data_IF_960523468952
#
_entry.id   IF_960523468952
#
_cell.length_a   1.000
_cell.length_b   1.000
_cell.length_c   1.000
_cell.angle_alpha   90.00
_cell.angle_beta   90.00
_cell.angle_gamma   90.00
#
_symmetry.space_group_name_H-M   'P 1'
#
loop_
_entity.id
_entity.type
_entity.pdbx_description
1 polymer ?
#
# COMPACT_ATOMS: atom_id res chain seq x y z
N UNK A 1 -5.32 -58.29 -46.23
CA UNK A 1 -5.14 -57.69 -45.50
C UNK A 1 -6.51 -56.20 -44.93
N UNK A 2 -6.76 -56.01 -43.81
CA UNK A 2 -7.94 -55.03 -44.01
C UNK A 2 -6.35 -53.87 -43.09
N UNK A 3 -6.91 -52.41 -43.21
CA UNK A 3 -5.96 -51.20 -42.87
C UNK A 3 -5.85 -51.15 -41.64
N UNK A 4 -4.81 -50.64 -40.63
CA UNK A 4 -4.28 -50.50 -39.54
C UNK A 4 -4.99 -49.53 -38.82
N UNK A 5 -5.46 -50.05 -37.74
CA UNK A 5 -5.94 -49.05 -36.72
C UNK A 5 -5.20 -47.92 -35.94
N UNK A 6 -5.44 -46.88 -36.58
CA UNK A 6 -5.10 -45.54 -35.93
C UNK A 6 -5.62 -45.54 -34.80
N UNK A 7 -5.50 -45.97 -33.43
CA UNK A 7 -5.51 -44.85 -32.12
C UNK A 7 -5.47 -43.76 -32.16
N UNK A 8 -6.40 -42.52 -32.55
CA UNK A 8 -6.51 -41.49 -31.67
C UNK A 8 -5.94 -41.46 -30.24
N UNK A 9 -4.69 -41.30 -30.41
CA UNK A 9 -4.19 -40.72 -28.83
C UNK A 9 -5.56 -39.52 -28.11
N UNK A 10 -5.73 -39.76 -27.06
CA UNK A 10 -6.64 -38.84 -26.41
C UNK A 10 -5.98 -37.68 -26.19
N UNK A 11 -5.53 -36.92 -26.62
CA UNK A 11 -4.85 -35.38 -26.35
C UNK A 11 -5.34 -34.85 -25.13
N UNK A 12 -4.34 -34.85 -23.82
CA UNK A 12 -4.33 -34.76 -22.02
C UNK A 12 -4.44 -33.55 -22.33
N UNK A 13 -6.01 -32.94 -21.92
CA UNK A 13 -6.47 -31.75 -21.58
C UNK A 13 -5.49 -31.16 -20.71
N UNK A 14 -4.37 -31.42 -21.13
CA UNK A 14 -3.52 -29.43 -20.40
C UNK A 14 -4.52 -28.66 -20.37
N UNK A 15 -4.81 -27.83 -19.17
CA UNK A 15 -5.59 -26.53 -19.17
C UNK A 15 -4.82 -25.59 -19.86
N UNK A 16 -5.51 -24.71 -20.18
CA UNK A 16 -4.87 -23.99 -21.12
C UNK A 16 -4.98 -22.54 -20.77
N UNK A 17 -3.00 -22.94 -20.25
CA UNK A 17 -2.36 -21.52 -19.94
C UNK A 17 -2.52 -20.52 -20.83
N UNK A 18 -3.66 -19.52 -20.07
CA UNK A 18 -3.71 -17.96 -20.63
C UNK A 18 -2.23 -17.57 -21.20
N UNK A 19 -2.01 -16.99 -22.42
CA UNK A 19 -1.08 -16.48 -22.70
C UNK A 19 -0.23 -15.47 -21.55
N UNK A 20 1.31 -15.70 -21.53
CA UNK A 20 1.73 -15.39 -20.35
C UNK A 20 1.39 -13.22 -20.08
N UNK A 21 1.59 -12.86 -21.37
CA UNK A 21 1.15 -11.35 -21.66
C UNK A 21 -0.21 -11.28 -20.85
N UNK A 22 -0.97 -11.76 -21.42
CA UNK A 22 -2.45 -11.77 -20.50
C UNK A 22 -2.85 -11.86 -18.90
N UNK A 23 -1.83 -13.14 -18.66
CA UNK A 23 -1.70 -13.15 -17.51
C UNK A 23 -0.70 -12.32 -16.54
N UNK A 24 -0.01 -12.01 -17.31
CA UNK A 24 0.62 -10.53 -16.91
C UNK A 24 -0.15 -9.54 -16.27
N UNK A 25 -0.67 -8.99 -17.56
CA UNK A 25 -1.94 -7.77 -17.46
C UNK A 25 -2.52 -8.42 -16.47
N UNK A 26 -3.54 -9.30 -16.22
CA UNK A 26 -4.62 -9.65 -15.20
C UNK A 26 -3.92 -9.29 -13.57
N UNK A 27 -2.48 -9.37 -13.85
CA UNK A 27 -1.46 -9.36 -12.36
C UNK A 27 -1.31 -8.02 -11.89
N UNK A 28 -0.76 -7.14 -13.00
CA UNK A 28 -0.99 -5.67 -12.57
C UNK A 28 -1.77 -4.90 -12.32
N UNK A 29 -3.46 -5.09 -13.28
CA UNK A 29 -4.35 -4.60 -13.36
C UNK A 29 -5.46 -4.96 -11.16
N UNK A 30 -4.89 -6.34 -10.99
CA UNK A 30 -5.12 -6.49 -9.29
C UNK A 30 -4.03 -6.09 -8.79
N UNK A 31 -2.75 -5.67 -8.74
CA UNK A 31 -2.02 -4.31 -7.96
C UNK A 31 -2.21 -3.21 -7.83
N UNK A 32 -2.88 -2.78 -9.61
CA UNK A 32 -3.36 -1.38 -9.61
C UNK A 32 -4.47 -1.06 -9.14
N UNK A 33 -5.29 -2.02 -9.22
CA UNK A 33 -6.35 -2.08 -8.46
C UNK A 33 -6.58 -2.35 -6.59
N UNK A 34 -5.59 -2.84 -6.23
CA UNK A 34 -5.26 -2.78 -5.31
C UNK A 34 -4.54 -1.38 -4.17
N UNK A 35 -3.51 -1.17 -5.47
CA UNK A 35 -3.17 0.25 -4.96
C UNK A 35 -3.59 1.39 -4.74
N UNK A 36 -5.03 1.44 -5.71
CA UNK A 36 -5.81 2.56 -5.68
C UNK A 36 -6.95 2.60 -4.49
N UNK A 37 -7.44 1.28 -4.71
CA UNK A 37 -8.41 1.16 -3.32
C UNK A 37 -7.54 1.00 -2.15
N UNK A 38 -6.39 0.86 -1.81
CA UNK A 38 -5.54 1.55 -0.38
C UNK A 38 -5.78 3.30 -0.29
N UNK A 39 -4.83 3.97 -1.70
CA UNK A 39 -4.51 5.07 -1.80
C UNK A 39 -5.62 6.09 -1.77
N UNK A 40 -7.23 5.51 -1.86
CA UNK A 40 -8.20 6.54 -2.24
C UNK A 40 -9.38 5.49 -1.64
N UNK A 41 -9.01 5.18 -0.19
CA UNK A 41 -9.88 4.70 0.21
C UNK A 41 -10.79 5.68 1.03
N UNK A 42 -10.36 6.65 1.84
CA UNK A 42 -10.60 7.56 2.75
C UNK A 42 -11.71 8.22 1.37
N UNK A 43 -11.78 8.20 0.46
CA UNK A 43 -12.62 9.07 -0.85
C UNK A 43 -13.65 8.19 -1.12
N UNK A 44 -12.94 6.82 -1.28
CA UNK A 44 -14.33 5.60 -1.75
C UNK A 44 -15.09 5.43 -0.59
N UNK A 45 -14.81 5.12 0.66
CA UNK A 45 -15.90 5.02 1.84
C UNK A 45 -16.70 6.07 2.10
N UNK A 46 -16.54 7.52 1.57
CA UNK A 46 -17.27 8.32 1.90
C UNK A 46 -18.41 7.89 0.49
N UNK A 47 -18.14 7.67 -0.55
CA UNK A 47 -18.77 7.71 -1.24
C UNK A 47 -19.56 6.02 -1.51
N UNK A 48 -19.50 5.53 -0.25
CA UNK A 48 -19.95 3.72 -0.65
C UNK A 48 -20.21 3.45 0.42
N UNK A 49 -21.08 2.36 1.19
CA UNK A 49 -21.09 2.32 2.40
C UNK A 49 -19.80 1.27 2.92
N UNK A 50 -19.88 1.38 4.62
CA UNK A 50 -18.14 -0.28 4.65
C UNK A 50 -19.22 -1.79 4.21
N UNK A 51 -20.18 -1.85 3.90
CA UNK A 51 -20.77 -3.49 3.69
C UNK A 51 -19.88 -3.25 2.36
N UNK A 52 -20.17 -1.97 1.13
CA UNK A 52 -20.33 -2.28 -0.15
C UNK A 52 -18.54 -2.53 0.05
N UNK A 53 -17.97 -1.36 0.76
CA UNK A 53 -16.34 -1.10 1.09
C UNK A 53 -16.08 -3.28 1.34
N UNK A 54 -16.60 -3.63 2.08
CA UNK A 54 -15.95 -4.60 2.82
C UNK A 54 -16.28 -5.89 1.61
N UNK A 55 -17.10 -5.99 1.05
CA UNK A 55 -17.97 -6.98 -0.01
C UNK A 55 -16.76 -6.53 -1.54
N UNK A 56 -16.55 -5.47 -1.84
CA UNK A 56 -15.45 -5.14 -2.81
C UNK A 56 -14.24 -5.75 -2.40
N UNK A 57 -13.83 -5.43 -1.35
CA UNK A 57 -12.35 -6.04 -0.69
C UNK A 57 -12.21 -7.40 -1.01
N UNK A 58 -13.43 -8.33 -0.89
CA UNK A 58 -13.78 -9.50 -0.06
C UNK A 58 -13.36 -10.39 -1.97
N UNK A 59 -13.62 -9.48 -2.99
CA UNK A 59 -13.37 -10.36 -4.38
C UNK A 59 -12.33 -10.03 -4.79
N UNK A 60 -11.24 -8.76 -4.57
CA UNK A 60 -10.08 -8.65 -4.38
C UNK A 60 -8.80 -9.69 -4.39
N UNK A 61 -8.38 -9.64 -5.85
CA UNK A 61 -7.13 -10.82 -5.83
C UNK A 61 -6.08 -10.10 -4.67
N UNK A 62 -6.04 -8.44 -4.92
CA UNK A 62 -4.62 -7.93 -4.24
C UNK A 62 -5.96 -6.98 -2.73
N UNK A 63 -5.89 -7.21 -2.04
CA UNK A 63 -6.62 -6.78 -0.80
C UNK A 63 -5.79 -5.82 0.23
N UNK A 64 -5.20 -5.48 0.36
CA UNK A 64 -3.95 -4.12 1.32
C UNK A 64 -4.11 -4.17 2.46
N UNK A 65 -6.04 -3.47 2.21
CA UNK A 65 -6.58 -3.04 3.89
C UNK A 65 -6.92 -3.79 4.21
N UNK A 66 -7.36 -5.34 3.90
CA UNK A 66 -7.30 -6.37 5.11
C UNK A 66 -5.75 -6.76 5.23
N UNK A 67 -4.93 -6.51 4.08
CA UNK A 67 -3.34 -6.90 4.88
C UNK A 67 -2.91 -6.44 5.85
N UNK A 68 -3.33 -4.92 6.18
CA UNK A 68 -2.77 -4.36 7.36
C UNK A 68 -3.80 -4.87 8.13
N UNK A 69 -5.25 -4.55 8.44
CA UNK A 69 -6.06 -5.04 9.30
C UNK A 69 -5.97 -5.96 9.65
N UNK A 70 -5.05 -7.71 9.23
CA UNK A 70 -4.75 -8.66 9.69
C UNK A 70 -2.95 -8.96 10.23
N UNK A 71 -2.24 -7.48 9.81
CA UNK A 71 -1.04 -7.57 10.65
C UNK A 71 -1.64 -6.65 12.10
N UNK A 72 -1.97 -5.73 11.84
CA UNK A 72 -2.69 -5.01 12.87
C UNK A 72 -3.23 -5.98 14.35
N UNK A 73 -4.07 -6.67 14.01
CA UNK A 73 -4.95 -7.60 14.79
C UNK A 73 -3.99 -8.76 15.34
N UNK A 74 -2.22 -8.95 15.27
CA UNK A 74 -1.44 -9.62 15.29
C UNK A 74 0.11 -8.84 16.08
N UNK A 75 0.18 -7.53 16.08
CA UNK A 75 1.06 -6.71 16.22
C UNK A 75 1.28 -5.55 17.43
N UNK A 76 0.09 -5.62 18.49
CA UNK A 76 -0.28 -5.03 19.67
C UNK A 76 -0.15 -3.09 18.78
N UNK A 77 0.10 -2.84 17.61
CA UNK A 77 0.05 -1.86 17.10
C UNK A 77 -1.21 -0.79 17.56
N UNK A 78 -0.63 0.82 17.70
CA UNK A 78 -2.29 1.62 17.82
C UNK A 78 -2.62 1.93 16.60
N UNK A 79 -1.71 2.08 15.77
CA UNK A 79 -2.40 2.43 14.26
C UNK A 79 -1.39 1.68 13.08
N UNK A 80 -1.62 1.87 11.93
CA UNK A 80 -0.99 1.94 10.93
C UNK A 80 -1.77 2.97 9.92
N UNK A 81 -0.78 3.99 9.37
CA UNK A 81 -0.77 5.03 8.59
C UNK A 81 -0.40 5.51 7.12
N UNK A 82 -1.38 5.76 6.32
CA UNK A 82 -0.32 6.21 5.21
C UNK A 82 -0.41 7.63 5.42
N UNK A 83 0.90 8.57 5.06
CA UNK A 83 0.73 9.61 5.01
C UNK A 83 1.02 10.10 3.68
N UNK A 84 0.60 10.71 2.59
CA UNK A 84 0.96 11.42 1.80
C UNK A 84 1.53 12.36 1.96
N UNK A 85 2.69 12.95 1.14
CA UNK A 85 3.67 14.20 0.73
C UNK A 85 2.84 14.70 0.03
N UNK A 86 2.58 16.38 0.36
CA UNK A 86 1.64 17.28 0.03
C UNK A 86 2.58 18.47 -0.74
N UNK A 87 3.84 18.54 0.75
CA UNK A 87 4.98 19.72 0.34
C UNK A 87 5.15 19.83 -1.24
N UNK A 88 4.95 21.38 -1.22
CA UNK A 88 5.26 22.01 -2.35
C UNK A 88 4.38 21.57 -4.00
N UNK A 89 3.31 20.42 -3.71
CA UNK A 89 2.04 20.55 -4.36
C UNK A 89 1.16 21.16 -4.87
N UNK A 90 1.45 22.08 -5.97
CA UNK A 90 0.58 22.85 -6.06
C UNK A 90 -1.05 22.59 -6.91
N UNK A 91 -0.79 21.63 -7.42
CA UNK A 91 -1.86 20.80 -7.89
C UNK A 91 -2.60 19.96 -6.59
N UNK A 92 -2.09 19.57 -5.59
CA UNK A 92 -2.54 18.57 -4.34
C UNK A 92 -4.26 19.04 -4.16
N UNK A 93 -4.84 18.07 -4.23
CA UNK A 93 -6.55 18.43 -3.59
C UNK A 93 -7.47 16.93 -2.88
N UNK A 94 -7.29 17.07 -1.86
CA UNK A 94 -7.72 15.99 -0.88
C UNK A 94 -8.71 14.88 -1.94
N UNK A 95 -9.70 15.72 -2.68
CA UNK A 95 -10.37 15.05 -3.56
C UNK A 95 -10.45 15.00 -4.85
N UNK A 96 -9.20 14.85 -5.01
CA UNK A 96 -8.41 14.23 -6.31
C UNK A 96 -9.15 15.53 -7.88
N UNK A 97 -10.05 15.85 -7.36
CA UNK A 97 -10.58 17.10 -8.74
C UNK A 97 -10.61 18.02 -8.28
N UNK A 98 -10.16 19.31 -8.90
CA UNK A 98 -10.32 21.05 -8.38
C UNK A 98 -10.88 21.40 -9.72
N UNK A 99 -11.79 22.30 -9.59
CA UNK A 99 -12.57 23.06 -10.56
C UNK A 99 -11.58 23.77 -10.86
N UNK A 100 -11.26 24.57 -12.28
CA UNK A 100 -10.40 25.33 -12.58
C UNK A 100 -10.92 26.79 -12.18
N UNK A 101 -11.93 27.22 -12.01
CA UNK A 101 -12.14 28.57 -11.35
C UNK A 101 -11.78 28.40 -9.96
N UNK A 102 -11.84 27.52 -9.05
CA UNK A 102 -11.82 27.70 -7.49
C UNK A 102 -10.10 27.47 -7.09
N UNK A 103 -10.11 28.72 -6.80
CA UNK A 103 -8.40 28.73 -5.72
C UNK A 103 -8.92 27.49 -4.31
N UNK A 104 -7.91 26.82 -4.55
CA UNK A 104 -7.74 26.22 -2.79
C UNK A 104 -6.27 26.65 -2.48
N UNK A 105 -6.18 26.83 -0.99
CA UNK A 105 -5.14 26.55 -0.74
C UNK A 105 -4.22 25.92 -0.44
N UNK A 106 -2.90 25.60 -0.69
CA UNK A 106 -1.71 24.77 -0.92
C UNK A 106 -1.54 24.43 1.05
N UNK A 107 -1.92 23.30 1.26
CA UNK A 107 -1.54 22.44 2.46
C UNK A 107 -0.14 23.52 3.07
N UNK A 108 -0.15 23.57 4.61
CA UNK A 108 0.75 24.19 5.01
C UNK A 108 1.06 23.52 6.40
N UNK A 109 2.83 23.33 6.86
CA UNK A 109 2.62 22.44 7.79
C UNK A 109 2.38 20.96 8.30
N UNK A 110 1.55 20.96 9.15
CA UNK A 110 1.53 19.88 9.68
C UNK A 110 -0.13 19.41 8.48
N UNK A 111 -0.98 20.19 7.86
CA UNK A 111 -1.64 19.45 6.84
C UNK A 111 -0.63 19.64 5.41
N UNK A 112 0.26 19.61 5.02
CA UNK A 112 1.08 18.85 4.11
C UNK A 112 1.58 18.02 4.05
N UNK A 113 0.71 17.04 5.09
CA UNK A 113 1.15 15.77 5.10
C UNK A 113 -0.54 14.65 5.31
N UNK A 114 -1.11 14.74 4.62
CA UNK A 114 -2.45 14.34 4.86
C UNK A 114 -2.66 12.70 5.09
N UNK A 115 -3.08 12.13 5.60
CA UNK A 115 -3.03 10.74 6.05
C UNK A 115 -4.58 10.37 5.08
N UNK A 116 -4.11 9.55 3.55
CA UNK A 116 -4.70 8.87 2.78
C UNK A 116 -5.75 7.49 3.25
N UNK A 117 -5.08 6.65 4.22
CA UNK A 117 -5.52 5.67 5.01
C UNK A 117 -5.14 5.24 6.25
N UNK A 118 -6.00 4.97 7.27
CA UNK A 118 -5.35 4.21 8.76
C UNK A 118 -6.93 3.42 8.99
N UNK A 119 -5.98 2.69 9.33
CA UNK A 119 -6.28 1.29 10.91
C UNK A 119 -6.36 1.24 11.72
N UNK A 120 -7.12 1.54 12.93
CA UNK A 120 -8.33 1.33 12.73
C UNK A 120 -8.78 2.52 12.26
N UNK A 121 -9.87 2.52 11.62
CA UNK A 121 -10.89 3.38 11.27
C UNK A 121 -11.63 4.17 12.66
N UNK A 122 -11.00 4.11 13.63
CA UNK A 122 -11.52 4.52 15.33
C UNK A 122 -10.15 5.51 15.35
N UNK A 123 -8.92 5.45 14.78
CA UNK A 123 -7.88 5.91 15.09
C UNK A 123 -8.31 7.36 14.99
N UNK A 124 -8.07 8.35 15.89
CA UNK A 124 -8.47 9.60 15.78
C UNK A 124 -7.31 10.56 16.66
N UNK A 125 -6.20 10.02 16.40
CA UNK A 125 -4.65 10.88 17.59
C UNK A 125 -4.39 11.18 16.44
N UNK A 126 -4.46 12.65 16.11
CA UNK A 126 -4.04 13.49 15.35
C UNK A 126 -2.15 13.94 16.22
N UNK A 127 -2.52 13.97 17.31
CA UNK A 127 -1.40 14.16 18.28
C UNK A 127 0.29 14.00 17.76
N UNK A 128 0.26 12.97 17.38
CA UNK A 128 1.90 12.43 16.66
C UNK A 128 2.20 12.79 15.62
N UNK A 129 1.40 13.38 15.06
CA UNK A 129 1.76 13.78 13.26
C UNK A 129 2.95 14.65 13.53
N UNK A 130 3.18 16.05 14.60
CA UNK A 130 4.68 16.75 14.33
C UNK A 130 5.58 15.80 14.59
N UNK A 131 5.64 14.94 15.70
CA UNK A 131 6.64 14.09 15.72
C UNK A 131 6.60 13.09 14.61
N UNK A 132 5.83 12.84 13.52
CA UNK A 132 6.20 11.85 12.43
C UNK A 132 7.08 12.16 11.13
N UNK A 133 6.54 13.99 10.92
CA UNK A 133 6.72 15.17 10.42
C UNK A 133 8.59 15.06 10.63
N UNK A 134 8.74 15.21 11.91
CA UNK A 134 10.09 15.75 12.04
C UNK A 134 11.20 14.40 12.27
N UNK A 135 10.57 13.25 12.02
CA UNK A 135 10.95 12.03 12.31
C UNK A 135 11.38 11.56 10.27
N UNK A 136 10.25 12.13 9.83
CA UNK A 136 10.35 12.20 8.19
C UNK A 136 11.38 13.13 7.49
N UNK A 137 11.46 14.06 8.32
CA UNK A 137 12.45 14.76 7.33
C UNK A 137 13.99 14.97 8.31
N UNK A 138 14.06 14.12 9.11
CA UNK A 138 15.10 13.91 9.99
C UNK A 138 15.66 12.65 9.19
N UNK A 139 15.00 11.35 8.86
CA UNK A 139 15.32 10.70 8.19
C UNK A 139 14.93 10.58 6.29
N UNK A 140 15.00 11.50 5.69
CA UNK A 140 14.69 11.60 4.59
C UNK A 140 15.83 10.64 3.87
N UNK A 141 16.86 11.19 3.96
CA UNK A 141 18.17 9.91 3.31
C UNK A 141 17.16 7.99 3.62
N UNK A 142 17.14 8.07 4.43
CA UNK A 142 17.65 6.26 5.12
C UNK A 142 15.82 6.04 4.32
N UNK A 143 14.71 7.01 4.19
CA UNK A 143 13.26 6.70 3.64
C UNK A 143 13.74 7.40 2.24
N UNK A 144 14.11 7.65 1.52
CA UNK A 144 14.34 7.31 0.12
C UNK A 144 15.30 6.71 -0.42
N UNK A 145 16.31 5.88 1.11
CA UNK A 145 17.11 4.49 0.28
C UNK A 145 15.84 3.05 0.32
N UNK A 146 14.70 3.22 0.22
CA UNK A 146 13.85 2.32 0.47
C UNK A 146 13.75 1.77 2.12
N UNK A 147 14.46 2.39 2.88
CA UNK A 147 14.18 1.77 4.13
C UNK A 147 13.60 2.11 4.98
N UNK A 148 13.47 0.92 6.31
CA UNK A 148 13.02 1.08 7.64
C UNK A 148 13.40 1.64 8.74
N UNK A 149 12.96 2.94 8.95
CA UNK A 149 13.20 3.79 9.67
C UNK A 149 12.25 3.50 11.34
N UNK A 150 13.16 3.16 11.95
CA UNK A 150 12.38 2.89 13.88
C UNK A 150 13.03 4.55 14.91
N UNK A 151 11.87 4.45 15.33
CA UNK A 151 12.14 5.59 16.22
C UNK A 151 11.36 5.69 17.68
N UNK A 152 12.10 5.99 18.97
CA UNK A 152 11.44 5.92 19.96
C UNK A 152 11.62 7.43 20.65
N UNK A 153 10.46 7.68 21.03
CA UNK A 153 10.30 9.09 21.50
C UNK A 153 9.62 8.81 23.03
N UNK A 154 10.81 8.94 23.52
CA UNK A 154 10.99 9.17 25.76
C UNK A 154 9.92 9.62 26.25
N UNK A 155 9.10 10.93 25.62
CA UNK A 155 8.72 12.21 25.94
C UNK A 155 6.48 11.75 26.04
N UNK A 156 6.58 11.02 24.79
CA UNK A 156 5.10 10.43 25.05
C UNK A 156 5.35 8.84 24.37
N UNK A 157 6.22 8.02 24.84
CA UNK A 157 6.22 6.76 25.16
C UNK A 157 5.74 5.93 23.74
N UNK A 158 6.05 6.37 22.59
CA UNK A 158 5.75 5.93 21.63
C UNK A 158 6.81 5.49 20.86
N UNK A 159 6.71 4.31 20.32
CA UNK A 159 7.71 3.46 19.09
C UNK A 159 6.90 4.40 17.45
N UNK A 160 7.67 4.52 16.88
CA UNK A 160 7.07 4.91 15.51
C UNK A 160 8.11 4.23 14.96
N UNK A 161 7.35 3.25 13.64
CA UNK A 161 7.95 2.94 12.29
C UNK A 161 7.75 3.12 11.04
N UNK A 162 9.02 3.56 10.45
CA UNK A 162 8.22 4.42 8.89
C UNK A 162 8.75 3.50 7.73
N UNK A 163 8.06 3.74 6.74
CA UNK A 163 8.99 3.42 4.96
C UNK A 163 8.18 3.75 3.91
N UNK A 164 8.90 4.39 2.93
CA UNK A 164 8.02 4.59 1.56
C UNK A 164 7.66 3.92 0.83
N UNK A 165 6.38 3.91 0.63
CA UNK A 165 5.96 2.83 -0.25
C UNK A 165 5.79 3.47 -1.88
N UNK A 166 5.67 5.04 -1.92
CA UNK A 166 6.13 5.91 -3.31
C UNK A 166 6.73 6.86 -2.66
N UNK A 167 7.48 7.50 -3.53
CA UNK A 167 8.30 8.79 -3.33
C UNK A 167 7.49 9.87 -2.65
N UNK A 168 6.34 10.21 -2.58
CA UNK A 168 5.63 10.81 -1.89
C UNK A 168 4.76 10.25 -0.88
N UNK A 169 4.26 8.91 -0.18
CA UNK A 169 3.70 8.05 0.11
C UNK A 169 4.92 7.38 1.15
N UNK A 170 4.62 7.54 2.71
CA UNK A 170 5.28 7.29 3.45
C UNK A 170 3.94 6.25 4.77
N UNK A 171 4.41 4.80 4.46
CA UNK A 171 3.71 4.20 5.89
C UNK A 171 4.27 4.18 7.07
N UNK A 172 3.38 4.36 8.10
CA UNK A 172 3.78 4.37 9.47
C UNK A 172 3.07 3.42 10.65
N UNK A 173 3.77 2.82 11.52
CA UNK A 173 2.80 2.22 12.14
C UNK A 173 3.34 2.72 14.03
N UNK A 174 2.34 2.84 14.65
CA UNK A 174 2.83 3.40 16.15
C UNK A 174 2.08 2.33 17.08
N UNK A 175 2.81 2.50 18.17
CA UNK A 175 2.81 1.69 19.17
C UNK A 175 3.24 2.27 20.56
N UNK A 176 2.26 1.72 21.63
CA UNK A 176 2.06 2.08 22.96
C UNK A 176 3.44 1.78 23.62
N UNK A 177 4.30 0.88 22.98
CA UNK A 177 5.13 0.33 23.84
C UNK A 177 6.50 0.56 23.39
N UNK A 178 7.93 0.34 24.01
CA UNK A 178 8.96 0.19 23.42
C UNK A 178 9.65 -0.87 22.78
N UNK A 179 9.40 -0.81 21.11
CA UNK A 179 10.00 -1.40 19.88
C UNK A 179 11.35 -1.82 19.72
N UNK A 180 11.81 -3.16 19.40
CA UNK A 180 13.16 -3.44 18.46
C UNK A 180 13.31 -2.90 17.23
N UNK A 181 14.20 -1.76 16.79
CA UNK A 181 14.66 -1.73 15.25
C UNK A 181 14.91 -3.22 14.57
N UNK A 182 14.88 -4.21 15.30
CA UNK A 182 15.28 -5.59 14.86
C UNK A 182 14.22 -6.40 14.88
N UNK A 183 13.23 -5.96 15.03
CA UNK A 183 11.32 -6.99 15.50
C UNK A 183 11.29 -7.33 13.79
N UNK A 184 11.55 -8.94 13.69
CA UNK A 184 11.69 -9.43 12.50
C UNK A 184 9.74 -9.23 12.07
N UNK A 185 9.23 -9.51 13.00
CA UNK A 185 7.58 -9.19 12.57
C UNK A 185 7.37 -8.31 12.26
N UNK A 186 7.35 -7.10 13.04
CA UNK A 186 7.39 -5.47 12.16
C UNK A 186 8.31 -5.21 11.57
N UNK A 187 8.91 -5.76 11.23
CA UNK A 187 10.02 -5.45 9.95
C UNK A 187 9.70 -6.07 9.00
N UNK A 188 9.73 -7.58 8.53
CA UNK A 188 9.31 -8.27 8.05
C UNK A 188 8.13 -8.22 6.95
N UNK A 189 6.92 -7.71 8.22
CA UNK A 189 5.63 -6.65 7.19
C UNK A 189 6.26 -5.85 6.06
N UNK A 190 6.44 -5.03 6.91
CA UNK A 190 6.29 -3.86 6.18
C UNK A 190 7.08 -3.42 5.14
N UNK A 191 8.90 -4.19 4.99
CA UNK A 191 9.56 -4.89 3.90
C UNK A 191 8.55 -5.56 2.53
N UNK A 192 7.69 -6.89 2.92
CA UNK A 192 6.85 -7.27 2.46
C UNK A 192 5.80 -6.49 2.11
N UNK A 193 5.26 -5.22 2.62
CA UNK A 193 4.28 -4.62 2.07
C UNK A 193 4.99 -3.49 0.80
N UNK A 194 5.73 -3.12 1.66
CA UNK A 194 6.70 -2.13 0.36
C UNK A 194 6.52 -2.54 -1.12
N UNK A 195 7.28 -3.53 -0.70
CA UNK A 195 7.71 -4.57 -1.99
C UNK A 195 6.43 -5.16 -2.60
N UNK A 196 4.97 -4.97 -2.08
CA UNK A 196 4.41 -5.24 -3.08
C UNK A 196 3.24 -4.26 -3.52
N UNK A 197 3.57 -2.97 -2.79
CA UNK A 197 2.79 -1.73 -3.03
C UNK A 197 3.51 -0.44 -4.55
N UNK A 198 4.72 -0.79 -4.54
CA UNK A 198 6.22 -0.52 -5.07
C UNK A 198 5.33 -1.22 -6.69
N UNK A 199 4.95 -2.54 -6.54
CA UNK A 199 4.89 -3.28 -8.20
C UNK A 199 6.07 -3.57 -9.06
N UNK A 200 7.48 -3.42 -8.05
CA UNK A 200 8.45 -3.91 -9.22
C UNK A 200 8.42 -5.14 -9.52
N UNK A 201 7.95 -6.01 -8.42
CA UNK A 201 7.92 -7.62 -8.83
C UNK A 201 6.76 -7.77 -9.76
N UNK A 202 6.08 -7.30 -10.17
CA UNK A 202 5.56 -6.90 -11.05
C UNK A 202 6.20 -6.80 -12.90
N UNK A 203 6.26 -5.55 -12.69
CA UNK A 203 7.22 -4.97 -13.76
C UNK A 203 8.35 -5.76 -14.45
N UNK A 204 9.05 -6.33 -13.13
CA UNK A 204 10.31 -7.49 -13.55
C UNK A 204 10.00 -9.14 -14.12
N UNK A 205 8.53 -9.62 -14.00
CA UNK A 205 8.02 -10.50 -14.47
C UNK A 205 7.91 -10.21 -16.25
N UNK A 206 7.38 -8.79 -16.66
CA UNK A 206 7.71 -8.58 -17.93
C UNK A 206 8.61 -9.07 -18.72
N UNK A 207 9.25 -10.01 -19.21
CA UNK A 207 10.52 -10.04 -19.89
C UNK A 207 10.65 -9.41 -21.21
N UNK A 208 11.67 -8.82 -21.75
CA UNK A 208 11.19 -8.11 -22.82
C UNK A 208 11.45 -9.43 -23.71
N UNK A 209 10.61 -9.41 -24.77
CA UNK A 209 10.55 -10.80 -26.11
C UNK A 209 12.12 -10.69 -26.63
N UNK A 210 12.95 -11.84 -26.52
CA UNK A 210 14.19 -12.30 -27.68
C UNK A 210 14.03 -11.60 -28.81
N UNK A 211 14.74 -11.10 -28.98
CA UNK A 211 14.94 -10.90 -30.45
C UNK A 211 15.67 -12.03 -31.46
#
# INVERSE_FOLDING_TARGET
MPPGTRRLGTSLLRPERLPHLYAWINRLNAVMVGKFTLYFNKVLSKQTTHQEMKHFGQQMTVDYCHKIASFYKKSDAVCVELLFDAFGDESYYEHGYRHPDRSVEVPKGIDSYPAIYFYPSTYQEKQHRPNIIMIINNKVNELNSEGIVCFYDNRVERTYFLTKLDPRVTMVIVYCSRKSEKDTFIVGFMQDFALQVRGNKVFSMLKPGNK
#
